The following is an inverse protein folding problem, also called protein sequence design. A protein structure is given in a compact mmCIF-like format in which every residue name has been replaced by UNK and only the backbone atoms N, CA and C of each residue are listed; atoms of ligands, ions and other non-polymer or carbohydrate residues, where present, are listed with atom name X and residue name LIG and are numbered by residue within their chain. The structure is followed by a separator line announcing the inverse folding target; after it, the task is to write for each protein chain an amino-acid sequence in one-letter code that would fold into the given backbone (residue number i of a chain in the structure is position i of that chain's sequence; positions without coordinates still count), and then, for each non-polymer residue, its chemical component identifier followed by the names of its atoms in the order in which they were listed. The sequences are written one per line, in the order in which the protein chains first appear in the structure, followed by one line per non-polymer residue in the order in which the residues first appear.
data_IF_316865224179
#
_entry.id   IF_316865224179
#
_cell.length_a   1.000
_cell.length_b   1.000
_cell.length_c   1.000
_cell.angle_alpha   90.00
_cell.angle_beta   90.00
_cell.angle_gamma   90.00
#
_symmetry.space_group_name_H-M   'P 1'
#
loop_
_entity.id
_entity.type
_entity.pdbx_description
1 polymer ?
#
# COMPACT_ATOMS: atom_id res chain seq x y z
N UNK A 1 -11.99 4.71 -42.94
CA UNK A 1 -11.85 4.66 -41.61
C UNK A 1 -10.55 4.23 -41.02
N UNK A 2 -9.53 5.15 -40.60
CA UNK A 2 -8.10 4.76 -40.36
C UNK A 2 -7.94 4.53 -38.64
N UNK A 3 -7.50 3.35 -38.90
CA UNK A 3 -6.73 2.79 -37.20
C UNK A 3 -5.51 2.71 -37.76
N UNK A 4 -4.34 4.35 -37.25
CA UNK A 4 -3.38 4.42 -36.89
C UNK A 4 -2.79 3.23 -36.05
N UNK A 5 -2.15 2.07 -35.85
CA UNK A 5 -0.86 1.75 -35.02
C UNK A 5 -0.54 2.28 -34.49
N UNK A 6 -0.31 2.74 -33.01
CA UNK A 6 0.47 3.54 -32.42
C UNK A 6 1.60 2.60 -31.86
N UNK A 7 2.90 2.43 -33.12
CA UNK A 7 4.30 1.81 -32.00
C UNK A 7 4.39 2.45 -30.90
N UNK A 8 4.33 2.24 -30.04
CA UNK A 8 5.05 2.35 -28.85
C UNK A 8 6.17 1.92 -28.78
N UNK A 9 7.25 2.79 -28.87
CA UNK A 9 9.00 2.41 -28.44
C UNK A 9 8.85 1.90 -27.40
N UNK A 10 9.72 0.69 -27.01
CA UNK A 10 9.47 0.10 -25.89
C UNK A 10 11.19 0.67 -25.55
N UNK A 11 11.18 1.91 -24.90
CA UNK A 11 12.44 2.53 -24.75
C UNK A 11 12.15 1.35 -23.11
N UNK A 12 13.34 0.46 -22.96
CA UNK A 12 13.45 -0.47 -22.02
C UNK A 12 13.15 0.47 -20.67
N UNK A 13 12.16 0.91 -20.25
CA UNK A 13 11.69 1.61 -18.71
C UNK A 13 11.97 -0.36 -18.18
N UNK A 14 12.82 -0.21 -18.08
CA UNK A 14 13.51 -1.24 -16.86
C UNK A 14 12.50 -1.49 -15.65
N UNK A 15 11.33 -2.46 -15.89
CA UNK A 15 10.28 -2.59 -14.47
C UNK A 15 10.88 -2.13 -13.38
N UNK A 16 10.47 -0.99 -12.49
CA UNK A 16 11.02 -0.80 -11.18
C UNK A 16 10.12 -1.10 -10.17
N UNK A 17 10.87 -2.09 -9.14
CA UNK A 17 10.66 -2.62 -7.95
C UNK A 17 9.67 -1.19 -6.88
N UNK A 18 8.62 -0.89 -6.29
CA UNK A 18 8.28 -0.07 -5.60
C UNK A 18 8.55 -0.31 -4.18
N UNK A 19 9.42 0.61 -3.50
CA UNK A 19 9.61 0.30 -2.45
C UNK A 19 8.43 0.56 -1.38
N UNK A 20 7.18 1.05 -1.73
CA UNK A 20 6.15 1.63 -0.95
C UNK A 20 5.48 0.23 -1.12
N UNK A 21 4.49 0.54 -2.26
CA UNK A 21 3.33 -0.44 -2.84
C UNK A 21 3.95 -2.05 -2.79
N UNK A 22 5.26 -2.62 -3.07
CA UNK A 22 6.21 -3.84 -3.99
C UNK A 22 5.47 -3.81 -5.06
N UNK A 23 4.90 -3.32 -5.70
CA UNK A 23 4.29 -4.03 -7.14
C UNK A 23 5.41 -3.25 -8.24
N UNK A 24 5.41 -3.83 -9.49
CA UNK A 24 6.54 -3.55 -10.05
C UNK A 24 5.51 -2.39 -10.86
N UNK A 25 6.38 -1.51 -11.63
CA UNK A 25 5.48 -0.26 -12.03
C UNK A 25 6.67 0.25 -13.10
N UNK A 26 6.09 1.03 -14.32
CA UNK A 26 7.06 1.66 -15.68
C UNK A 26 7.24 3.18 -14.97
N UNK A 27 8.60 3.72 -14.30
CA UNK A 27 8.78 4.83 -14.04
C UNK A 27 8.68 5.80 -15.29
N UNK A 28 8.17 5.35 -16.15
CA UNK A 28 7.61 6.45 -17.75
C UNK A 28 6.59 6.85 -17.47
N UNK A 29 5.69 6.00 -16.51
CA UNK A 29 4.60 6.06 -16.99
C UNK A 29 3.76 6.48 -15.11
N UNK A 30 4.36 6.45 -13.92
CA UNK A 30 4.53 6.71 -13.17
C UNK A 30 3.69 8.29 -12.63
N UNK A 31 2.61 8.26 -12.36
CA UNK A 31 1.93 9.54 -12.00
C UNK A 31 1.40 9.26 -10.22
N UNK A 32 0.73 10.65 -9.89
CA UNK A 32 0.87 10.68 -8.51
C UNK A 32 -0.41 9.97 -7.74
N UNK A 33 -1.07 9.06 -8.93
CA UNK A 33 -2.51 8.27 -8.44
C UNK A 33 -1.66 6.65 -8.94
N UNK A 34 -0.83 6.52 -9.64
CA UNK A 34 -0.17 5.27 -9.75
C UNK A 34 0.15 4.62 -8.62
N UNK A 35 0.38 4.57 -7.45
CA UNK A 35 0.92 3.88 -6.43
C UNK A 35 -0.04 4.02 -5.55
N UNK A 36 -0.44 2.72 -4.79
CA UNK A 36 -1.93 3.05 -3.93
C UNK A 36 -0.59 1.68 -2.78
N UNK A 37 -0.48 2.53 -1.51
CA UNK A 37 0.39 1.93 -0.03
C UNK A 37 -0.56 2.61 0.69
N UNK A 38 0.12 1.53 1.77
CA UNK A 38 -0.13 1.74 3.27
C UNK A 38 0.84 2.53 4.20
N UNK A 39 0.57 3.81 3.94
CA UNK A 39 2.10 4.64 4.46
C UNK A 39 2.13 4.26 6.01
N UNK A 40 1.31 3.33 7.16
CA UNK A 40 1.96 3.10 8.19
C UNK A 40 1.64 1.84 8.01
N UNK A 41 2.15 0.98 9.14
CA UNK A 41 2.67 -0.68 9.71
C UNK A 41 1.55 -0.80 9.82
N UNK A 42 1.64 -2.31 9.37
CA UNK A 42 0.58 -3.43 9.83
C UNK A 42 0.49 -3.82 11.88
N UNK A 43 -0.06 -3.14 12.17
CA UNK A 43 0.36 -3.47 13.87
C UNK A 43 -0.82 -4.63 14.12
N UNK A 44 -0.42 -5.07 15.29
CA UNK A 44 -0.86 -5.89 16.19
C UNK A 44 -1.25 -5.73 17.40
N UNK A 45 -2.15 -4.56 17.38
CA UNK A 45 -2.50 -3.84 18.51
C UNK A 45 -3.99 -3.12 18.92
N UNK A 46 -4.10 -3.04 20.29
CA UNK A 46 -5.83 -3.11 20.25
C UNK A 46 -6.19 -1.90 19.68
N UNK A 47 -7.05 -0.96 19.41
CA UNK A 47 -7.73 0.06 18.28
C UNK A 47 -8.29 0.93 19.56
N UNK A 48 -8.72 0.52 20.26
CA UNK A 48 -9.04 0.49 22.00
C UNK A 48 -8.27 1.12 22.90
N UNK A 49 -6.45 1.10 22.37
CA UNK A 49 -5.67 1.42 23.66
C UNK A 49 -5.72 2.18 24.56
N UNK A 50 -6.60 3.47 24.52
CA UNK A 50 -6.72 4.73 25.44
C UNK A 50 -8.28 4.42 26.34
N UNK A 51 -8.98 3.07 26.38
CA UNK A 51 -10.26 2.58 26.75
C UNK A 51 -10.41 1.36 27.11
N UNK A 52 -9.41 0.69 28.35
CA UNK A 52 -9.95 0.17 29.26
C UNK A 52 -8.40 -0.77 29.60
N UNK A 53 -7.77 -0.09 30.99
CA UNK A 53 -7.00 -0.85 31.86
C UNK A 53 -7.50 -2.07 32.64
N UNK A 54 -8.88 -2.86 32.61
CA UNK A 54 -9.71 -3.83 33.56
C UNK A 54 -10.27 -5.05 32.11
N UNK A 55 -9.54 -5.66 32.15
CA UNK A 55 -10.56 -7.02 32.20
C UNK A 55 -11.24 -7.40 30.69
N UNK A 56 -10.89 -8.14 30.26
CA UNK A 56 -11.14 -8.46 28.81
C UNK A 56 -12.26 -9.39 29.53
N UNK A 57 -13.63 -9.96 29.47
CA UNK A 57 -14.66 -10.46 29.53
C UNK A 57 -14.44 -12.19 28.75
N UNK A 58 -14.72 -13.20 29.10
CA UNK A 58 -14.35 -15.10 28.55
C UNK A 58 -15.38 -14.89 26.97
N UNK A 59 -15.95 -13.88 26.85
CA UNK A 59 -16.53 -13.64 25.46
C UNK A 59 -15.80 -12.94 24.63
N UNK A 60 -14.77 -11.94 24.81
CA UNK A 60 -14.25 -11.07 24.07
C UNK A 60 -13.18 -11.53 23.12
N UNK A 61 -13.19 -11.60 21.83
CA UNK A 61 -12.34 -11.87 21.38
C UNK A 61 -10.70 -11.88 21.47
N UNK A 62 -9.94 -12.85 21.53
CA UNK A 62 -8.53 -13.25 21.26
C UNK A 62 -7.36 -11.79 21.14
N UNK A 63 -6.62 -11.22 21.91
CA UNK A 63 -6.41 -10.04 22.00
C UNK A 63 -5.49 -9.42 20.87
N UNK A 64 -5.41 -9.93 19.69
CA UNK A 64 -4.52 -9.94 18.53
C UNK A 64 -5.41 -8.67 17.32
N UNK A 65 -6.22 -7.85 17.39
CA UNK A 65 -7.08 -7.45 16.38
C UNK A 65 -5.69 -6.59 15.29
N UNK A 66 -5.34 -7.33 14.13
CA UNK A 66 -4.32 -6.54 13.62
C UNK A 66 -4.94 -5.88 12.33
N UNK A 67 -4.11 -4.39 11.82
CA UNK A 67 -4.94 -3.71 10.98
C UNK A 67 -3.82 -2.55 10.88
N UNK A 68 -3.94 -2.20 9.63
CA UNK A 68 -3.34 -1.08 9.13
C UNK A 68 -3.78 0.26 9.99
N UNK A 69 -2.83 1.33 10.53
CA UNK A 69 -3.21 2.38 11.37
C UNK A 69 -3.14 3.72 11.24
N UNK A 70 -3.22 3.20 9.50
CA UNK A 70 -3.78 4.39 8.68
C UNK A 70 -5.15 4.55 8.13
N UNK A 71 -5.15 3.23 7.99
CA UNK A 71 -6.98 2.90 7.35
C UNK A 71 -8.25 2.52 8.40
N UNK A 72 -7.27 1.62 9.29
CA UNK A 72 -8.23 0.82 10.21
C UNK A 72 -8.64 -0.78 9.54
N UNK A 73 -7.63 -0.94 8.19
CA UNK A 73 -8.03 -2.00 7.47
C UNK A 73 -7.77 -3.29 8.06
N UNK A 74 -8.24 -4.43 8.59
CA UNK A 74 -8.13 -5.52 9.25
C UNK A 74 -6.86 -6.96 8.09
N UNK A 75 -7.46 -6.92 7.22
CA UNK A 75 -7.30 -7.49 6.14
C UNK A 75 -5.63 -6.65 5.43
N UNK A 76 -4.50 -8.20 5.89
CA UNK A 76 -3.47 -7.46 5.04
C UNK A 76 -3.16 -7.56 3.28
N UNK A 77 -4.12 -8.10 2.79
CA UNK A 77 -3.94 -7.77 1.47
C UNK A 77 -4.65 -6.68 1.35
N UNK A 78 -5.44 -5.54 2.17
CA UNK A 78 -6.48 -4.76 1.73
C UNK A 78 -5.23 -4.02 0.80
N UNK A 79 -5.69 -3.14 -0.10
CA UNK A 79 -5.43 -2.41 -1.04
C UNK A 79 -5.10 -1.15 0.05
N UNK A 80 -4.01 -0.53 -0.50
CA UNK A 80 -2.83 0.84 -0.29
C UNK A 80 -4.50 1.62 -0.01
N UNK A 81 -4.31 2.39 1.66
CA UNK A 81 -4.75 3.38 1.62
C UNK A 81 -4.88 4.84 1.20
N UNK A 82 -3.48 5.32 0.50
CA UNK A 82 -2.76 6.33 -0.27
C UNK A 82 -2.68 5.90 -1.42
N UNK A 83 -2.44 7.03 -2.59
CA UNK A 83 -2.13 7.16 -4.00
C UNK A 83 -1.10 8.18 -3.81
N UNK A 84 0.00 7.72 -4.20
CA UNK A 84 0.86 8.63 -4.56
C UNK A 84 2.30 8.56 -5.77
N UNK A 85 3.18 8.94 -6.43
CA UNK A 85 4.11 8.38 -6.84
C UNK A 85 4.78 6.93 -6.30
N UNK A 86 4.92 6.30 -7.55
CA UNK A 86 5.95 5.09 -7.05
C UNK A 86 7.49 5.35 -6.61
N UNK A 87 7.69 4.64 -6.01
CA UNK A 87 8.90 5.03 -5.06
C UNK A 87 9.90 3.80 -5.74
N UNK A 88 11.34 3.85 -6.52
CA UNK A 88 11.86 2.88 -6.56
C UNK A 88 12.99 3.00 -5.40
N UNK A 89 13.43 1.64 -5.56
CA UNK A 89 15.28 1.85 -4.72
C UNK A 89 16.32 2.77 -5.24
N UNK A 90 16.13 3.30 -6.05
CA UNK A 90 17.17 3.74 -6.92
C UNK A 90 16.64 5.40 -6.55
N UNK A 91 16.06 5.93 -6.59
CA UNK A 91 15.28 7.63 -6.43
C UNK A 91 16.40 8.29 -5.39
N UNK A 92 17.26 7.45 -4.56
CA UNK A 92 17.56 8.46 -3.37
C UNK A 92 18.77 8.43 -3.00
N UNK A 93 19.50 8.93 -4.51
CA UNK A 93 20.86 9.24 -4.74
C UNK A 93 20.86 10.64 -4.76
#
# INVERSE_FOLDING_TARGET
MSEAGEVVVVAAAVEKLCRRCKQRFDPSKNTPSSCSFHPSFFVCRRHDDQKRYYELGPDDPPYAAKFYDCCGAEDPDAPGCSTDFHASYDDDA
#
